data_IF_226704233987
#
_entry.id   IF_226704233987
#
_cell.length_a   1.000
_cell.length_b   1.000
_cell.length_c   1.000
_cell.angle_alpha   90.00
_cell.angle_beta   90.00
_cell.angle_gamma   90.00
#
_symmetry.space_group_name_H-M   'P 1'
#
loop_
_entity.id
_entity.type
_entity.pdbx_description
1 polymer ?
#
# COMPACT_ATOMS: atom_id res chain seq x y z
N UNK A 1 9.29 -4.47 -4.13
CA UNK A 1 9.88 -4.50 -2.75
C UNK A 1 8.87 -5.36 -1.71
N UNK A 2 8.37 -5.97 -2.48
CA UNK A 2 7.14 -6.74 -1.71
C UNK A 2 6.11 -5.57 -0.23
N UNK A 3 6.20 -4.80 -0.74
CA UNK A 3 5.63 -3.95 -0.16
C UNK A 3 6.22 -2.69 1.28
N UNK A 4 7.41 -3.49 0.72
CA UNK A 4 8.36 -2.41 1.84
C UNK A 4 8.75 -1.02 1.28
N UNK A 5 8.57 -0.52 0.20
CA UNK A 5 9.01 0.69 -0.39
C UNK A 5 10.37 0.94 -0.53
N UNK A 6 11.39 -0.29 0.17
CA UNK A 6 12.79 0.11 -0.33
C UNK A 6 12.93 -0.96 -0.73
N UNK A 7 14.56 -1.24 -1.34
CA UNK A 7 15.12 -2.10 -1.86
C UNK A 7 16.73 -2.17 -1.83
N UNK A 8 17.73 -3.28 -1.75
CA UNK A 8 19.12 -2.91 -1.76
C UNK A 8 19.41 -2.48 -2.52
N UNK A 9 20.51 -1.18 -2.18
CA UNK A 9 21.31 -1.04 -3.67
C UNK A 9 22.48 -1.71 -3.60
N UNK A 10 22.66 -2.51 -4.26
CA UNK A 10 23.97 -3.98 -4.68
C UNK A 10 25.11 -3.08 -5.08
N UNK A 11 24.93 -1.83 -5.66
CA UNK A 11 26.20 -0.52 -6.06
C UNK A 11 27.09 -0.34 -4.66
N UNK A 12 26.28 0.68 -3.92
CA UNK A 12 25.88 1.33 -2.58
C UNK A 12 26.89 -0.13 -1.85
N UNK A 13 26.14 -1.06 -1.77
CA UNK A 13 26.53 -2.06 -0.75
C UNK A 13 27.36 -2.79 -0.68
N UNK A 14 28.14 -2.96 -1.69
CA UNK A 14 29.22 -3.65 -2.60
C UNK A 14 30.49 -2.67 -2.01
N UNK A 15 29.95 -1.69 -2.37
CA UNK A 15 31.18 -0.39 -1.57
C UNK A 15 31.42 0.12 -0.35
N UNK A 16 30.85 0.13 0.33
CA UNK A 16 30.74 0.36 1.93
C UNK A 16 30.85 -1.03 2.40
N UNK A 17 30.42 -2.35 1.87
CA UNK A 17 30.82 -3.77 2.58
C UNK A 17 29.45 -3.70 3.62
N UNK A 18 28.50 -2.95 3.82
CA UNK A 18 27.12 -2.88 4.20
C UNK A 18 25.79 -3.17 4.02
N UNK A 19 24.85 -3.56 4.35
CA UNK A 19 23.74 -3.27 3.73
C UNK A 19 23.32 -2.10 3.39
N UNK A 20 23.17 -1.48 1.92
CA UNK A 20 22.51 0.08 1.58
C UNK A 20 21.52 -0.05 1.30
N UNK A 21 20.12 0.38 1.22
CA UNK A 21 18.80 0.02 1.09
C UNK A 21 18.37 1.79 0.74
N UNK A 22 17.73 1.57 -1.12
CA UNK A 22 17.27 2.36 -1.80
C UNK A 22 15.84 2.67 -1.66
N UNK A 23 14.86 4.02 -1.92
CA UNK A 23 13.42 4.16 -3.04
C UNK A 23 13.67 2.81 -4.01
N UNK A 24 12.46 1.86 -3.93
CA UNK A 24 11.76 1.41 -4.98
C UNK A 24 11.47 1.98 -5.74
N UNK A 25 12.54 1.74 -7.21
CA UNK A 25 12.02 2.41 -8.26
C UNK A 25 10.32 1.99 -9.06
N UNK A 26 10.13 0.46 -8.85
CA UNK A 26 9.22 0.31 -8.89
C UNK A 26 7.95 0.59 -8.62
N UNK A 27 7.55 0.39 -7.50
CA UNK A 27 6.49 1.12 -6.57
C UNK A 27 6.65 2.91 -6.23
N UNK A 28 7.74 3.52 -6.36
CA UNK A 28 8.71 4.62 -6.08
C UNK A 28 8.40 4.83 -4.43
N UNK A 29 8.00 3.96 -3.72
CA UNK A 29 8.39 4.27 -2.73
C UNK A 29 6.89 3.89 -1.83
N UNK A 30 6.10 4.04 -2.56
CA UNK A 30 4.71 4.33 -2.43
C UNK A 30 3.78 2.52 -2.03
N UNK A 31 5.06 2.08 -0.92
CA UNK A 31 4.69 0.82 -0.48
C UNK A 31 3.14 0.07 -0.87
N UNK A 32 1.86 0.27 -0.50
CA UNK A 32 0.84 -0.20 -0.70
C UNK A 32 0.33 0.63 -1.94
N UNK A 33 0.01 -0.04 -3.40
CA UNK A 33 -0.88 0.71 -4.20
C UNK A 33 -1.59 1.44 -3.85
N UNK A 34 -1.92 2.90 -4.17
CA UNK A 34 -3.25 3.33 -3.84
C UNK A 34 -4.47 2.59 -4.89
N UNK A 35 -5.62 1.91 -4.71
CA UNK A 35 -6.79 1.38 -5.26
C UNK A 35 -6.95 2.54 -5.43
N UNK A 36 -7.49 1.84 -7.09
CA UNK A 36 -8.35 3.27 -7.81
C UNK A 36 -9.74 2.80 -7.13
N UNK A 37 -10.41 3.94 -6.99
CA UNK A 37 -11.76 4.28 -6.55
C UNK A 37 -13.09 4.05 -7.62
N UNK A 38 -12.37 3.41 -8.92
CA UNK A 38 -12.82 2.99 -9.85
C UNK A 38 -12.78 1.85 -10.34
N UNK A 39 -11.96 1.02 -10.32
CA UNK A 39 -11.74 -0.04 -10.05
C UNK A 39 -12.58 -0.95 -8.87
N UNK A 40 -12.52 -0.50 -8.06
CA UNK A 40 -13.41 -0.68 -6.62
C UNK A 40 -15.11 -0.84 -7.06
N UNK A 41 -15.32 0.33 -7.91
CA UNK A 41 -16.62 0.83 -8.11
C UNK A 41 -17.34 -0.86 -8.84
N UNK A 42 -16.11 -0.81 -10.18
CA UNK A 42 -16.30 -2.07 -11.04
C UNK A 42 -16.48 -3.28 -10.94
N UNK A 43 -15.64 -3.89 -9.56
CA UNK A 43 -16.52 -4.91 -9.12
C UNK A 43 -17.18 -5.25 -8.04
N UNK A 44 -17.58 -4.16 -7.27
CA UNK A 44 -19.11 -3.86 -6.26
C UNK A 44 -20.15 -3.84 -7.17
N UNK A 45 -20.22 -2.75 -8.59
CA UNK A 45 -21.43 -2.97 -9.24
C UNK A 45 -21.34 -4.39 -9.98
N UNK A 46 -20.84 -5.51 -9.95
CA UNK A 46 -21.29 -6.69 -10.40
C UNK A 46 -21.61 -7.42 -9.06
N UNK A 47 -21.62 -6.74 -7.85
CA UNK A 47 -22.80 -7.54 -6.97
C UNK A 47 -23.66 -6.63 -6.45
N UNK A 48 -24.01 -5.55 -6.84
CA UNK A 48 -25.13 -4.35 -6.97
C UNK A 48 -25.10 -4.18 -8.19
N UNK A 49 -25.66 -4.82 -8.92
CA UNK A 49 -25.98 -3.79 -10.35
C UNK A 49 -26.71 -3.25 -10.89
N UNK A 50 -27.50 -2.27 -9.82
CA UNK A 50 -28.26 -0.99 -9.70
C UNK A 50 -27.60 -0.17 -8.97
N UNK A 51 -26.36 -0.30 -8.70
CA UNK A 51 -25.45 0.66 -7.83
C UNK A 51 -25.61 2.00 -8.93
N UNK A 52 -26.22 3.36 -7.73
CA UNK A 52 -26.29 4.31 -8.36
C UNK A 52 -24.78 5.57 -8.15
N UNK A 53 -24.65 6.29 -8.78
CA UNK A 53 -23.24 7.56 -8.61
C UNK A 53 -23.51 7.75 -6.96
N UNK A 54 -24.67 8.60 -6.78
CA UNK A 54 -24.78 7.99 -5.09
C UNK A 54 -24.65 7.52 -4.26
N UNK A 55 -25.34 6.48 -4.25
CA UNK A 55 -24.35 5.38 -3.39
C UNK A 55 -23.17 4.79 -3.19
N UNK A 56 -22.50 4.94 -4.30
CA UNK A 56 -21.55 5.00 -4.67
C UNK A 56 -20.58 5.89 -3.67
N UNK A 57 -20.70 6.93 -3.95
CA UNK A 57 -20.21 8.31 -3.28
C UNK A 57 -20.65 8.59 -1.85
N UNK A 58 -21.76 8.16 -1.67
CA UNK A 58 -22.25 8.40 -0.22
C UNK A 58 -21.83 8.01 0.81
N UNK A 59 -21.76 6.35 0.45
CA UNK A 59 -21.56 5.38 0.94
C UNK A 59 -20.19 4.06 0.85
N UNK A 60 -20.12 3.78 -0.24
CA UNK A 60 -19.13 2.27 -0.73
C UNK A 60 -17.60 2.82 -0.61
N UNK A 61 -17.59 4.18 -1.24
CA UNK A 61 -16.24 4.96 -1.27
C UNK A 61 -15.81 5.13 -0.60
N UNK A 62 -16.34 5.89 0.71
CA UNK A 62 -16.04 5.88 1.83
C UNK A 62 -15.25 4.87 2.96
N UNK A 63 -16.37 3.55 2.85
CA UNK A 63 -16.03 2.35 3.32
C UNK A 63 -15.01 1.99 2.71
N UNK A 64 -14.16 1.74 1.69
CA UNK A 64 -13.23 1.27 0.89
C UNK A 64 -11.72 1.82 1.03
N UNK A 65 -12.30 3.38 1.40
CA UNK A 65 -11.15 4.08 1.94
C UNK A 65 -10.98 3.95 2.84
N UNK A 66 -11.60 3.88 4.11
CA UNK A 66 -11.19 3.00 5.56
C UNK A 66 -10.64 1.87 5.52
N UNK A 67 -10.67 0.96 4.60
CA UNK A 67 -10.39 -0.30 5.08
C UNK A 67 -8.79 -0.08 3.48
N UNK A 68 -8.55 0.44 2.86
CA UNK A 68 -7.25 1.02 2.53
C UNK A 68 -6.89 1.81 3.53
N UNK A 69 -6.99 2.54 4.33
CA UNK A 69 -6.52 3.20 5.01
C UNK A 69 -5.60 2.17 6.36
N UNK A 70 -7.08 1.31 6.99
CA UNK A 70 -6.43 0.53 8.06
C UNK A 70 -5.42 -0.44 7.27
N UNK A 71 -5.18 -1.18 6.37
CA UNK A 71 -4.02 -1.70 5.63
C UNK A 71 -2.79 -1.03 5.64
N UNK A 72 -2.84 0.54 5.49
CA UNK A 72 -1.56 1.09 5.87
C UNK A 72 -1.16 1.54 7.36
N UNK A 73 -2.56 1.19 8.31
CA UNK A 73 -2.24 1.67 9.33
C UNK A 73 -1.42 -0.07 10.18
N UNK A 74 -1.71 -1.19 10.16
CA UNK A 74 -1.77 -2.40 9.96
C UNK A 74 0.04 -2.50 9.72
N UNK A 75 0.19 -2.20 8.04
CA UNK A 75 1.96 -2.01 7.69
C UNK A 75 2.34 -0.93 8.78
N UNK A 76 2.40 0.17 9.32
CA UNK A 76 3.20 0.71 10.46
C UNK A 76 3.15 0.41 11.42
N UNK A 77 2.30 -0.46 11.89
CA UNK A 77 2.15 -1.42 13.25
C UNK A 77 3.20 -2.38 13.13
N UNK A 78 3.17 -3.24 11.82
CA UNK A 78 3.76 -4.41 11.31
C UNK A 78 5.30 -3.63 11.74
N UNK A 79 5.54 -2.87 10.95
CA UNK A 79 7.00 -2.29 10.99
C UNK A 79 7.40 -1.64 12.34
N UNK A 80 6.65 -1.00 13.12
CA UNK A 80 6.60 -0.63 14.32
C UNK A 80 7.33 -1.59 15.30
N UNK A 81 6.62 -3.20 15.18
CA UNK A 81 6.75 -4.02 16.20
C UNK A 81 8.02 -5.35 15.23
N UNK A 82 8.52 -4.84 13.95
CA UNK A 82 9.77 -5.68 13.42
C UNK A 82 10.95 -5.02 14.16
N UNK A 83 11.09 -3.40 13.74
CA UNK A 83 11.94 -2.54 14.34
C UNK A 83 12.46 -2.43 16.21
N UNK A 84 11.50 -2.79 16.83
CA UNK A 84 11.31 -3.66 18.50
C UNK A 84 12.17 -4.77 18.58
N UNK A 85 12.46 -5.69 17.89
CA UNK A 85 13.10 -7.11 17.82
C UNK A 85 14.47 -7.13 16.67
N UNK A 86 14.81 -6.13 15.89
CA UNK A 86 15.98 -5.98 15.43
C UNK A 86 17.05 -4.87 15.47
N UNK A 87 16.21 -4.07 16.66
CA UNK A 87 17.21 -2.87 16.65
C UNK A 87 17.78 -3.37 18.07
#
# INVERSE_FOLDING_TARGET
CKGKGIVLDEKRTRLHGTPVYKICGRCNGNRFSRLPTTLARHHVQKLVPDLTDYQWYKGYADIIDKLVTKCWQEEAYAEAQLRKVTR
#
